data_IF_219640688250
#
_entry.id   IF_219640688250
#
_cell.length_a   1.000
_cell.length_b   1.000
_cell.length_c   1.000
_cell.angle_alpha   90.00
_cell.angle_beta   90.00
_cell.angle_gamma   90.00
#
_symmetry.space_group_name_H-M   'P 1'
#
loop_
_entity.id
_entity.type
_entity.pdbx_description
1 polymer ?
#
# COMPACT_ATOMS: atom_id res chain seq x y z
N UNK A 1 -4.42 8.70 -1.74
CA UNK A 1 -4.26 7.48 -1.50
C UNK A 1 -4.97 6.69 -0.43
N UNK A 2 -5.25 5.69 -0.33
CA UNK A 2 -6.31 5.33 0.98
C UNK A 2 -5.72 3.86 1.46
N UNK A 3 -5.84 3.02 2.58
CA UNK A 3 -5.31 1.95 3.23
C UNK A 3 -6.50 1.48 3.44
N UNK A 4 -6.37 0.10 3.61
CA UNK A 4 -7.01 -0.65 4.05
C UNK A 4 -6.35 -0.99 5.32
N UNK A 5 -7.07 -2.38 5.66
CA UNK A 5 -5.92 -3.55 6.66
C UNK A 5 -5.45 -4.33 6.25
N UNK A 6 -5.20 -4.39 4.94
CA UNK A 6 -4.75 -5.10 4.05
C UNK A 6 -3.94 -4.38 2.50
N UNK A 7 -4.72 -3.78 2.07
CA UNK A 7 -4.19 -3.22 0.51
C UNK A 7 -4.26 -1.62 0.55
N UNK A 8 -3.20 -1.16 -0.35
CA UNK A 8 -3.31 0.14 -0.68
C UNK A 8 -4.24 0.67 -2.38
N UNK A 9 -4.93 1.73 -1.82
CA UNK A 9 -5.76 2.14 -3.26
C UNK A 9 -5.33 3.19 -4.23
N UNK A 10 -4.63 3.68 -5.06
CA UNK A 10 -4.77 4.81 -5.50
C UNK A 10 -6.21 5.38 -6.09
N UNK A 11 -6.83 6.35 -5.52
CA UNK A 11 -7.74 6.79 -6.14
C UNK A 11 -7.97 8.31 -6.91
N UNK A 12 -8.61 8.49 -7.59
CA UNK A 12 -8.76 9.82 -8.15
C UNK A 12 -10.01 10.30 -7.86
N UNK A 13 -10.29 11.81 -7.30
CA UNK A 13 -11.75 11.61 -6.52
C UNK A 13 -13.05 11.95 -7.56
N UNK A 14 -13.20 12.41 -8.53
CA UNK A 14 -13.61 12.38 -9.88
C UNK A 14 -14.04 10.76 -10.31
N UNK A 15 -12.98 10.06 -10.56
CA UNK A 15 -13.10 9.08 -11.41
C UNK A 15 -12.47 7.52 -11.11
N UNK A 16 -12.62 7.43 -9.30
CA UNK A 16 -12.85 6.67 -8.70
C UNK A 16 -11.62 5.82 -8.09
N UNK A 17 -11.47 4.25 -8.10
CA UNK A 17 -9.99 3.68 -7.72
C UNK A 17 -9.43 3.24 -9.51
N UNK A 18 -8.18 3.97 -9.45
CA UNK A 18 -7.14 3.35 -10.60
C UNK A 18 -6.32 2.69 -10.33
N UNK A 19 -6.16 2.09 -9.23
CA UNK A 19 -5.94 0.60 -9.25
C UNK A 19 -5.96 0.35 -7.38
N UNK A 20 -5.67 -1.26 -7.48
CA UNK A 20 -5.76 -1.66 -6.06
C UNK A 20 -4.44 -2.73 -5.89
N UNK A 21 -3.62 -2.19 -5.33
CA UNK A 21 -2.33 -3.55 -4.56
C UNK A 21 -3.23 -4.79 -4.96
N UNK A 22 -1.49 -5.75 -4.36
CA UNK A 22 -1.99 -7.19 -3.72
C UNK A 22 -1.89 -6.76 -2.54
N UNK A 23 -2.01 -8.54 -1.75
CA UNK A 23 -2.28 -7.75 -0.33
C UNK A 23 -0.82 -7.48 0.02
N UNK A 24 -0.63 -6.33 1.41
CA UNK A 24 0.60 -6.12 1.61
C UNK A 24 0.33 -6.14 3.09
N UNK A 25 -0.44 -6.75 3.58
CA UNK A 25 -0.21 -7.05 5.08
C UNK A 25 -1.50 -8.10 5.23
N UNK A 26 -1.91 -8.56 6.73
CA UNK A 26 -3.33 -8.97 7.43
C UNK A 26 -3.81 -8.41 7.99
N UNK A 27 -3.32 -7.72 8.82
CA UNK A 27 -3.98 -6.39 9.98
C UNK A 27 -3.63 -5.06 9.51
N UNK A 28 -2.70 -4.76 9.33
CA UNK A 28 -2.44 -3.59 9.38
C UNK A 28 -1.47 -2.59 8.22
N UNK A 29 -2.06 -1.56 7.21
CA UNK A 29 -0.96 -1.01 6.50
C UNK A 29 -0.68 0.32 6.87
N UNK A 30 0.50 0.90 6.90
CA UNK A 30 0.90 2.30 6.90
C UNK A 30 1.83 2.71 5.44
N UNK A 31 1.79 3.63 4.98
CA UNK A 31 2.13 4.38 3.96
C UNK A 31 3.17 5.32 4.62
N UNK A 32 4.28 4.66 4.76
CA UNK A 32 5.75 5.82 5.15
C UNK A 32 6.03 6.71 4.75
N UNK A 33 6.54 6.91 3.09
CA UNK A 33 6.79 8.14 2.13
C UNK A 33 5.88 7.47 0.56
N UNK A 34 6.03 8.54 0.02
CA UNK A 34 6.02 8.20 -1.44
C UNK A 34 6.92 9.07 -2.04
N UNK A 35 7.71 8.44 -3.07
CA UNK A 35 9.15 9.44 -3.59
C UNK A 35 9.40 8.70 -5.11
N UNK A 36 9.98 9.52 -5.92
CA UNK A 36 10.05 8.51 -6.92
C UNK A 36 9.94 7.70 -7.96
N UNK A 37 8.14 8.25 -7.94
CA UNK A 37 6.98 6.76 -8.27
C UNK A 37 7.14 5.51 -7.35
N UNK A 38 7.63 5.74 -6.50
CA UNK A 38 7.60 4.59 -5.46
C UNK A 38 6.54 4.64 -4.14
N UNK A 39 5.61 4.07 -3.74
CA UNK A 39 4.98 4.35 -2.43
C UNK A 39 5.91 3.03 -1.49
N UNK A 40 6.31 4.16 -0.39
CA UNK A 40 6.75 2.83 0.80
C UNK A 40 5.83 2.90 1.72
N UNK A 41 6.02 1.04 1.92
CA UNK A 41 5.03 1.36 3.50
C UNK A 41 5.33 0.08 4.39
N UNK A 42 4.72 -0.26 5.43
CA UNK A 42 5.07 -1.22 6.36
C UNK A 42 3.49 -1.95 6.08
N UNK A 43 3.64 -3.36 6.36
CA UNK A 43 2.40 -4.14 6.55
C UNK A 43 2.82 -4.97 7.54
N UNK A 44 1.85 -5.00 8.43
CA UNK A 44 1.45 -6.07 9.37
C UNK A 44 1.11 -7.18 8.96
N UNK A 45 1.98 -8.25 9.19
CA UNK A 45 2.00 -10.17 8.77
C UNK A 45 1.84 -11.21 9.79
N UNK A 46 2.44 -10.78 10.85
CA UNK A 46 2.23 -11.32 12.78
C UNK A 46 1.50 -10.90 13.48
N UNK A 47 0.58 -9.89 13.56
CA UNK A 47 0.06 -9.32 14.50
C UNK A 47 -0.28 -10.00 16.19
N UNK A 48 0.10 -9.20 16.89
CA UNK A 48 0.91 -8.32 16.83
C UNK A 48 2.93 -7.96 16.87
N UNK A 49 3.19 -7.44 15.70
CA UNK A 49 4.66 -7.19 15.69
C UNK A 49 5.59 -7.24 14.28
N UNK A 50 4.92 -8.17 13.35
CA UNK A 50 4.73 -8.30 12.02
C UNK A 50 5.24 -7.90 11.42
N UNK A 51 5.73 -5.95 11.45
CA UNK A 51 5.62 -5.40 10.53
C UNK A 51 6.86 -5.51 9.51
N UNK A 52 6.64 -5.38 8.17
CA UNK A 52 7.68 -6.08 7.45
C UNK A 52 7.05 -4.75 6.44
N UNK A 53 8.24 -4.00 5.38
CA UNK A 53 8.81 -3.00 4.54
C UNK A 53 7.25 -3.55 2.80
N UNK A 54 7.01 -2.81 2.17
CA UNK A 54 6.88 -3.20 1.23
C UNK A 54 6.91 -1.68 0.04
N UNK A 55 7.40 -1.80 -1.13
CA UNK A 55 7.01 -1.03 -1.98
C UNK A 55 6.28 -0.94 -3.54
N UNK A 56 5.65 -0.78 -3.56
CA UNK A 56 4.88 -0.76 -4.80
C UNK A 56 5.10 0.78 -6.32
N UNK A 57 5.23 0.43 -7.12
CA UNK A 57 4.82 1.36 -7.99
C UNK A 57 4.06 2.32 -8.51
N UNK A 58 4.07 3.49 -7.87
CA UNK A 58 2.97 4.33 -7.88
C UNK A 58 1.89 4.50 -8.65
N UNK A 59 2.32 3.83 -10.14
CA UNK A 59 1.27 4.29 -11.15
C UNK A 59 0.53 2.90 -11.51
N UNK A 60 1.08 2.07 -11.18
CA UNK A 60 0.62 0.60 -11.48
C UNK A 60 -0.21 -0.51 -9.91
N UNK A 61 1.02 0.19 -8.49
CA UNK A 61 0.65 -0.58 -7.63
C UNK A 61 1.19 -2.39 -7.84
N UNK A 62 1.73 -2.28 -8.47
CA UNK A 62 2.68 -3.96 -8.67
C UNK A 62 3.87 -3.80 -7.36
N UNK A 63 4.58 -4.69 -6.56
CA UNK A 63 5.45 -4.61 -6.12
C UNK A 63 6.90 -4.87 -6.98
N UNK A 64 7.73 -3.60 -6.21
CA UNK A 64 8.58 -3.93 -6.90
C UNK A 64 9.93 -3.94 -5.75
#
# INVERSE_FOLDING_TARGET
MVTTYCHVFLIEIAGGILWKSIQCAIDGVIITSIENDTVLGLGEWDPPGGWEPFKLDLKTGIPI
#
